data_IF_283140567618
#
_entry.id   IF_283140567618
#
_cell.length_a   1.000
_cell.length_b   1.000
_cell.length_c   1.000
_cell.angle_alpha   90.00
_cell.angle_beta   90.00
_cell.angle_gamma   90.00
#
_symmetry.space_group_name_H-M   'P 1'
#
loop_
_entity.id
_entity.type
_entity.pdbx_description
1 polymer ?
#
# COMPACT_ATOMS: atom_id res chain seq x y z
N UNK A 1 -26.47 11.53 -2.61
CA UNK A 1 -25.34 11.23 -3.30
C UNK A 1 -24.69 10.15 -3.32
N UNK A 2 -25.18 9.05 -3.75
CA UNK A 2 -24.56 7.48 -3.98
C UNK A 2 -22.94 7.69 -4.41
N UNK A 3 -21.63 7.01 -3.22
CA UNK A 3 -20.32 6.90 -3.39
C UNK A 3 -20.49 5.81 -3.99
N UNK A 4 -20.30 6.05 -5.67
CA UNK A 4 -19.99 4.80 -6.65
C UNK A 4 -18.67 3.99 -5.37
N UNK A 5 -18.94 2.43 -5.05
CA UNK A 5 -18.00 2.17 -4.44
C UNK A 5 -16.24 2.11 -5.21
N UNK A 6 -15.46 2.28 -4.37
CA UNK A 6 -13.88 2.37 -5.06
C UNK A 6 -13.74 1.00 -5.43
N UNK A 7 -13.34 1.16 -6.74
CA UNK A 7 -13.09 -0.07 -8.00
C UNK A 7 -11.76 0.05 -8.02
N UNK A 8 -10.64 0.72 -7.26
CA UNK A 8 -9.36 1.03 -7.36
C UNK A 8 -8.86 2.29 -6.50
N UNK A 9 -7.85 2.23 -6.15
CA UNK A 9 -6.68 3.08 -5.27
C UNK A 9 -5.23 3.19 -5.12
N UNK A 10 -5.10 4.01 -5.54
CA UNK A 10 -3.40 4.58 -4.60
C UNK A 10 -3.17 4.10 -2.81
N UNK A 11 -2.16 3.79 -2.80
CA UNK A 11 -1.74 3.53 -1.58
C UNK A 11 -1.46 4.53 -0.61
N UNK A 12 -0.15 4.79 -1.51
CA UNK A 12 0.81 6.27 -1.09
C UNK A 12 0.53 7.14 -2.39
N UNK A 13 0.81 8.70 -1.93
CA UNK A 13 -0.03 9.48 -2.78
C UNK A 13 1.57 9.63 -3.87
N UNK A 14 2.41 9.44 -3.70
CA UNK A 14 3.64 8.83 -4.33
C UNK A 14 3.76 7.87 -5.29
N UNK A 15 3.16 6.90 -5.21
CA UNK A 15 2.89 5.69 -6.05
C UNK A 15 2.37 6.02 -7.05
N UNK A 16 3.36 5.16 -8.23
CA UNK A 16 3.02 5.40 -9.48
C UNK A 16 2.29 4.31 -10.09
N UNK A 17 1.65 3.38 -8.91
CA UNK A 17 0.86 2.41 -9.22
C UNK A 17 -0.64 2.37 -8.66
N UNK A 18 -1.24 1.70 -9.40
CA UNK A 18 -2.86 1.94 -9.21
C UNK A 18 -3.39 0.12 -8.47
N UNK A 19 -4.37 0.25 -7.69
CA UNK A 19 -4.60 -1.04 -7.10
C UNK A 19 -6.09 -1.27 -7.60
N UNK A 20 -6.21 -2.20 -8.56
CA UNK A 20 -7.71 -2.86 -8.51
C UNK A 20 -8.16 -3.26 -7.61
N UNK A 21 -9.52 -2.66 -7.03
CA UNK A 21 -10.37 -3.37 -5.87
C UNK A 21 -11.27 -4.26 -6.38
N UNK A 22 -11.45 -4.72 -7.82
CA UNK A 22 -12.59 -5.61 -8.20
C UNK A 22 -11.70 -6.21 -9.57
N UNK A 23 -12.32 -7.03 -10.32
CA UNK A 23 -12.20 -7.19 -11.64
C UNK A 23 -12.31 -5.63 -12.55
N UNK A 24 -11.89 -5.43 -13.59
CA UNK A 24 -12.18 -4.33 -14.11
C UNK A 24 -11.63 -4.59 -15.77
N UNK A 25 -12.80 -4.01 -16.84
CA UNK A 25 -12.20 -4.95 -18.22
C UNK A 25 -11.97 -3.70 -18.99
N UNK A 26 -11.21 -4.55 -20.20
CA UNK A 26 -10.76 -3.28 -21.40
C UNK A 26 -11.96 -2.72 -21.25
N UNK A 27 -11.45 -1.04 -21.76
CA UNK A 27 -12.37 -0.07 -22.32
C UNK A 27 -13.25 0.06 -20.73
N UNK A 28 -13.37 -0.06 -19.74
CA UNK A 28 -13.70 0.62 -18.59
C UNK A 28 -13.03 2.00 -18.11
N UNK A 29 -13.60 2.99 -17.13
CA UNK A 29 -13.06 3.88 -17.09
C UNK A 29 -13.25 4.34 -15.54
N UNK A 30 -12.09 4.32 -14.89
CA UNK A 30 -11.90 4.41 -13.47
C UNK A 30 -11.62 5.94 -13.07
N UNK A 31 -11.96 6.16 -11.93
CA UNK A 31 -11.59 7.93 -11.24
C UNK A 31 -10.93 7.22 -10.18
N UNK A 32 -9.88 7.38 -9.65
CA UNK A 32 -9.07 7.38 -8.61
C UNK A 32 -8.57 9.14 -8.13
N UNK A 33 -9.09 9.40 -6.76
CA UNK A 33 -8.44 10.28 -6.22
C UNK A 33 -8.52 12.02 -7.71
N UNK A 34 -9.69 11.91 -7.92
CA UNK A 34 -10.20 12.58 -9.19
C UNK A 34 -9.10 12.58 -10.47
N UNK A 35 -8.77 11.30 -10.64
CA UNK A 35 -8.00 11.12 -12.31
C UNK A 35 -8.86 10.17 -12.35
N UNK A 36 -8.53 10.34 -14.38
CA UNK A 36 -9.57 9.06 -14.65
C UNK A 36 -8.49 8.06 -15.27
N UNK A 37 -9.16 7.17 -15.47
CA UNK A 37 -8.10 6.28 -16.19
C UNK A 37 -9.05 5.27 -17.03
N UNK A 38 -8.43 5.10 -18.22
CA UNK A 38 -9.20 4.30 -19.38
C UNK A 38 -7.97 3.12 -19.35
N UNK A 39 -8.49 1.77 -19.01
CA UNK A 39 -8.11 0.58 -19.36
C UNK A 39 -7.80 0.06 -20.33
N UNK A 40 -6.81 -0.48 -20.80
CA UNK A 40 -6.67 -0.81 -22.28
C UNK A 40 -7.24 -2.37 -22.15
N UNK A 41 -6.75 -3.20 -21.04
CA UNK A 41 -6.85 -4.60 -20.96
C UNK A 41 -7.47 -4.64 -19.62
N UNK A 42 -8.32 -6.58 -19.16
CA UNK A 42 -8.31 -6.50 -17.96
C UNK A 42 -7.31 -6.65 -16.92
N UNK A 43 -7.25 -5.96 -15.80
CA UNK A 43 -7.18 -5.75 -14.03
C UNK A 43 -7.28 -6.50 -13.39
N UNK A 44 -7.25 -7.77 -12.83
CA UNK A 44 -7.72 -8.72 -12.00
C UNK A 44 -7.92 -7.89 -10.42
N UNK A 45 -9.12 -8.22 -9.80
CA UNK A 45 -8.62 -7.83 -8.66
C UNK A 45 -7.42 -8.12 -7.81
N UNK A 46 -7.15 -6.85 -7.09
CA UNK A 46 -5.64 -6.78 -6.36
C UNK A 46 -4.45 -6.87 -7.09
N UNK A 47 -4.47 -6.94 -8.64
CA UNK A 47 -3.83 -6.63 -9.82
C UNK A 47 -3.78 -5.07 -9.94
N UNK A 48 -2.59 -4.52 -10.66
CA UNK A 48 -2.17 -3.13 -9.99
C UNK A 48 -1.94 -2.80 -11.94
N UNK A 49 -2.64 -1.56 -12.33
CA UNK A 49 -2.46 -0.34 -13.17
C UNK A 49 -1.26 0.30 -12.92
N UNK A 50 -1.20 0.90 -14.56
CA UNK A 50 0.06 1.99 -14.46
C UNK A 50 -0.62 3.47 -14.48
N UNK A 51 -0.43 4.88 -13.19
CA UNK A 51 -0.97 5.55 -12.98
C UNK A 51 -0.26 6.85 -13.83
N UNK A 52 1.03 6.47 -14.62
CA UNK A 52 1.00 7.18 -15.77
C UNK A 52 1.79 6.44 -16.97
N UNK A 53 2.21 6.65 -18.21
CA UNK A 53 3.03 6.16 -19.47
C UNK A 53 4.35 5.71 -18.78
N UNK A 54 4.89 4.39 -18.87
CA UNK A 54 6.15 3.61 -18.37
C UNK A 54 6.79 3.55 -19.52
N UNK A 55 8.17 4.31 -19.52
CA UNK A 55 9.21 3.44 -20.51
C UNK A 55 9.93 1.97 -20.10
N UNK A 56 10.57 1.57 -21.07
CA UNK A 56 10.94 0.45 -20.47
C UNK A 56 12.24 1.31 -19.48
N UNK A 57 12.61 0.31 -18.21
CA UNK A 57 13.73 0.56 -17.58
C UNK A 57 13.31 1.92 -16.56
N UNK A 58 11.56 2.55 -16.73
CA UNK A 58 11.53 3.06 -15.43
C UNK A 58 10.92 2.53 -13.96
N UNK A 59 11.15 3.46 -13.14
CA UNK A 59 10.81 2.30 -11.63
C UNK A 59 9.03 2.67 -11.05
N UNK A 60 8.60 1.40 -11.00
CA UNK A 60 7.56 1.22 -10.26
C UNK A 60 7.53 1.38 -8.75
N UNK A 61 6.75 2.31 -8.04
CA UNK A 61 6.76 2.57 -6.85
C UNK A 61 5.25 2.06 -6.01
N UNK A 62 5.63 1.81 -5.51
CA UNK A 62 4.58 1.38 -4.34
C UNK A 62 4.49 1.03 -3.15
N UNK A 63 3.62 1.94 -2.21
CA UNK A 63 4.31 1.94 -0.25
C UNK A 63 4.60 3.47 -0.14
N UNK A 64 5.35 4.28 -1.39
CA UNK A 64 6.35 5.06 -1.22
C UNK A 64 7.97 4.31 -1.64
N UNK A 65 7.75 3.36 -1.79
CA UNK A 65 9.54 2.75 -2.15
C UNK A 65 9.13 1.92 -3.08
N UNK A 66 10.86 1.60 -4.20
CA UNK A 66 10.48 0.80 -5.46
C UNK A 66 10.19 -0.33 -5.13
N UNK A 67 9.92 -1.11 -6.03
CA UNK A 67 8.59 -2.29 -5.80
C UNK A 67 9.41 -3.09 -7.42
N UNK A 68 9.88 -2.48 -8.19
CA UNK A 68 9.94 -3.13 -9.79
C UNK A 68 10.38 -1.40 -10.49
N UNK A 69 11.26 -2.38 -11.91
CA UNK A 69 11.14 -2.15 -13.01
C UNK A 69 10.60 -2.37 -14.14
N UNK A 70 10.27 -1.87 -15.02
CA UNK A 70 9.53 -1.70 -16.22
C UNK A 70 10.57 -2.54 -17.33
N UNK A 71 10.21 -3.64 -17.48
CA UNK A 71 10.96 -4.35 -18.66
C UNK A 71 10.42 -4.28 -19.90
N UNK A 72 9.68 -3.48 -20.34
CA UNK A 72 8.81 -2.89 -21.74
C UNK A 72 8.01 -1.31 -21.13
N UNK A 73 7.93 -0.84 -22.29
CA UNK A 73 6.66 0.30 -22.19
C UNK A 73 5.28 -0.33 -21.65
N UNK A 74 4.97 0.51 -20.94
CA UNK A 74 3.25 0.46 -20.19
C UNK A 74 2.60 1.15 -21.06
N UNK A 75 1.34 1.63 -21.16
CA UNK A 75 0.79 2.74 -21.06
C UNK A 75 0.51 3.47 -19.95
N UNK A 76 -0.82 4.37 -19.40
CA UNK A 76 -1.50 4.70 -18.27
C UNK A 76 -2.42 3.80 -18.70
N UNK A 77 -2.75 3.31 -17.50
CA UNK A 77 -4.45 2.15 -17.18
C UNK A 77 -3.69 0.74 -17.82
N UNK A 78 -2.56 0.50 -18.02
CA UNK A 78 -1.96 -0.43 -18.63
C UNK A 78 -1.32 -1.53 -17.47
N UNK A 79 -2.04 -2.92 -17.54
CA UNK A 79 -1.87 -3.67 -16.35
C UNK A 79 -0.16 -3.75 -16.40
N UNK A 80 0.58 -4.19 -15.14
CA UNK A 80 1.38 -4.40 -14.50
C UNK A 80 1.67 -5.66 -14.04
N UNK A 81 2.10 -6.97 -14.62
CA UNK A 81 2.60 -7.99 -14.81
C UNK A 81 3.72 -8.28 -14.31
N UNK A 82 4.40 -9.56 -14.09
CA UNK A 82 5.59 -10.47 -14.13
C UNK A 82 5.90 -10.82 -15.05
N UNK A 83 5.37 -10.10 -16.65
CA UNK A 83 5.71 -10.20 -17.62
C UNK A 83 6.60 -8.65 -17.83
N UNK A 84 5.82 -7.62 -17.73
CA UNK A 84 6.40 -6.13 -17.86
C UNK A 84 7.48 -6.03 -16.58
N UNK A 85 7.03 -6.23 -16.10
CA UNK A 85 7.57 -5.73 -14.51
C UNK A 85 8.77 -7.16 -13.95
N UNK A 86 10.41 -6.33 -13.89
CA UNK A 86 11.08 -7.19 -12.79
C UNK A 86 10.94 -6.55 -11.41
N UNK A 87 10.99 -7.78 -10.52
CA UNK A 87 11.45 -7.17 -9.43
C UNK A 87 12.32 -6.18 -8.93
N UNK A 88 12.49 -5.38 -8.31
CA UNK A 88 13.70 -4.32 -7.77
C UNK A 88 12.92 -3.90 -6.64
N UNK A 89 14.04 -4.10 -5.84
CA UNK A 89 14.24 -2.95 -4.49
C UNK A 89 15.29 -1.99 -4.69
N UNK A 90 15.63 -1.06 -3.59
CA UNK A 90 16.40 -0.13 -3.93
C UNK A 90 17.39 -0.80 -2.59
N UNK A 91 18.72 -1.11 -2.92
CA UNK A 91 19.48 -1.95 -1.88
C UNK A 91 19.41 -1.11 -0.68
N UNK A 92 20.07 -2.10 0.53
CA UNK A 92 20.02 -1.80 1.41
C UNK A 92 21.14 -0.44 2.02
N UNK A 93 20.68 0.60 2.23
CA UNK A 93 21.43 1.90 2.43
C UNK A 93 21.80 1.79 4.08
N UNK A 94 22.96 1.77 4.48
CA UNK A 94 23.09 2.10 5.96
C UNK A 94 22.01 3.43 6.22
N UNK A 95 21.41 4.06 6.73
CA UNK A 95 21.17 4.76 7.26
C UNK A 95 22.03 5.80 8.53
N UNK A 96 22.53 7.13 7.48
CA UNK A 96 23.45 7.43 8.27
C UNK A 96 22.95 8.75 9.00
N UNK A 97 21.84 8.77 8.93
CA UNK A 97 20.84 9.43 9.45
C UNK A 97 20.84 9.62 11.18
N UNK A 98 21.07 10.55 11.99
CA UNK A 98 20.42 10.10 13.55
C UNK A 98 19.27 10.27 13.57
N UNK A 99 18.98 8.73 14.10
CA UNK A 99 17.32 8.64 14.37
C UNK A 99 17.05 9.43 15.70
N UNK A 100 16.14 10.43 15.67
CA UNK A 100 15.75 11.18 16.85
C UNK A 100 14.64 10.61 16.82
N UNK A 101 14.46 10.27 18.45
CA UNK A 101 13.62 9.49 18.60
C UNK A 101 12.48 11.02 19.10
N UNK A 102 11.09 11.77 18.72
CA UNK A 102 10.18 12.08 19.33
C UNK A 102 8.73 11.68 19.42
N UNK A 103 9.22 11.82 21.02
CA UNK A 103 8.11 11.03 21.95
C UNK A 103 6.69 11.85 21.30
N UNK A 104 5.85 10.80 21.25
CA UNK A 104 4.70 11.48 21.09
C UNK A 104 3.69 11.93 22.33
N UNK A 105 3.20 13.48 22.04
CA UNK A 105 2.28 13.67 23.26
C UNK A 105 1.38 12.76 23.91
N UNK A 106 1.53 12.87 24.83
CA UNK A 106 0.62 10.66 25.69
C UNK A 106 0.02 11.80 26.61
N UNK A 107 0.29 13.16 27.02
CA UNK A 107 -0.42 14.38 28.10
C UNK A 107 -2.23 14.23 28.35
N UNK A 108 -2.75 13.95 27.63
CA UNK A 108 -4.33 13.33 27.56
C UNK A 108 -4.51 12.18 28.24
N UNK A 109 -3.40 11.10 27.81
CA UNK A 109 -3.95 9.94 28.52
C UNK A 109 -3.33 9.36 29.63
N UNK A 110 -2.12 10.57 30.16
CA UNK A 110 -1.49 10.14 31.14
C UNK A 110 -2.10 9.57 32.73
N UNK A 111 -3.29 9.44 33.29
CA UNK A 111 -3.76 9.60 34.32
C UNK A 111 -4.87 9.08 33.48
N UNK A 112 -5.12 8.27 32.59
CA UNK A 112 -6.32 7.67 32.09
C UNK A 112 -6.11 6.14 32.93
N UNK A 113 -6.67 5.54 33.38
CA UNK A 113 -6.87 4.06 33.78
C UNK A 113 -7.67 3.06 32.90
N UNK A 114 -7.50 2.06 33.17
CA UNK A 114 -8.40 0.68 32.38
C UNK A 114 -8.78 0.03 33.49
N UNK A 115 -9.54 -0.89 33.56
CA UNK A 115 -10.13 -2.44 34.13
C UNK A 115 -9.29 -3.37 33.70
N UNK A 116 -8.30 -3.89 34.13
CA UNK A 116 -7.17 -4.92 33.54
C UNK A 116 -7.40 -6.52 34.31
N UNK A 117 -7.23 -7.26 33.53
CA UNK A 117 -7.04 -8.66 34.10
C UNK A 117 -5.53 -9.08 35.03
N UNK A 118 -5.86 -9.03 36.60
CA UNK A 118 -4.11 -9.38 37.02
C UNK A 118 -4.04 -10.88 36.95
N UNK A 119 -2.56 -10.96 36.65
CA UNK A 119 -1.88 -11.82 36.45
C UNK A 119 -0.97 -12.45 37.84
N UNK A 120 -0.72 -13.49 37.98
CA UNK A 120 -0.15 -13.92 38.93
C UNK A 120 1.35 -13.80 39.16
N UNK A 121 1.69 -13.25 37.78
CA UNK A 121 3.26 -12.47 38.02
C UNK A 121 3.73 -10.81 38.18
N UNK A 122 2.06 -10.61 38.85
CA UNK A 122 1.68 -8.96 38.82
C UNK A 122 1.86 -8.11 37.29
N UNK A 123 1.57 -9.10 36.31
CA UNK A 123 1.23 -8.17 35.09
C UNK A 123 -0.47 -7.84 35.13
N UNK A 124 -0.65 -7.42 34.13
CA UNK A 124 -1.58 -6.75 33.74
C UNK A 124 -2.06 -6.57 32.67
N UNK A 125 -3.15 -7.15 32.26
CA UNK A 125 -3.48 -7.27 30.37
C UNK A 125 -5.52 -6.58 30.37
N UNK A 126 -5.17 -5.78 29.17
CA UNK A 126 -6.51 -5.90 28.75
C UNK A 126 -7.57 -6.99 28.48
N UNK A 127 -6.94 -7.82 28.03
CA UNK A 127 -7.77 -9.42 27.93
C UNK A 127 -6.79 -10.01 27.93
N UNK A 128 -7.26 -11.59 28.64
CA UNK A 128 -6.36 -12.70 28.92
C UNK A 128 -6.70 -13.40 27.44
N UNK A 129 -6.07 -13.73 26.34
CA UNK A 129 -5.73 -14.11 24.76
C UNK A 129 -4.79 -14.70 24.75
N UNK A 130 -4.92 -15.72 24.18
CA UNK A 130 -3.79 -16.58 23.95
C UNK A 130 -3.18 -16.24 22.45
N UNK A 131 -2.55 -16.34 21.92
CA UNK A 131 -1.84 -15.88 20.46
C UNK A 131 -1.21 -17.07 19.84
N UNK A 132 -1.60 -17.94 19.38
CA UNK A 132 -0.96 -18.94 18.55
C UNK A 132 -0.94 -19.08 17.26
N UNK A 133 0.63 -18.77 16.98
CA UNK A 133 1.05 -18.59 15.90
C UNK A 133 1.58 -19.86 15.52
N UNK A 134 1.25 -20.66 13.89
CA UNK A 134 1.61 -21.80 13.77
C UNK A 134 2.99 -21.53 12.91
N UNK A 135 3.92 -22.48 12.96
CA UNK A 135 5.51 -22.01 12.11
C UNK A 135 5.74 -23.11 11.02
#
# INVERSE_FOLDING_TARGET
MHSSPNTAMKVAREDNLVVALRDLHPGEIVEVEGETYELPDKVSAKHKFADKDFEKGDLATMYGVVVGETTQAVPRGGPLTTENLAHRSAGYGEQTEEISWNAPDVSRWKDATFNGFHRSDGSVGTANNWLVIPM
#
